data_IF_044533141618
#
_entry.id   IF_044533141618
#
_cell.length_a   1.000
_cell.length_b   1.000
_cell.length_c   1.000
_cell.angle_alpha   90.00
_cell.angle_beta   90.00
_cell.angle_gamma   90.00
#
_symmetry.space_group_name_H-M   'P 1'
#
loop_
_entity.id
_entity.type
_entity.pdbx_description
1 polymer ?
#
# COMPACT_ATOMS: atom_id res chain seq x y z
N UNK A 1 15.14 -0.49 -6.39
CA UNK A 1 14.98 1.10 -5.02
C UNK A 1 14.46 -0.30 -4.10
N UNK A 2 14.61 0.12 -2.53
CA UNK A 2 14.12 0.20 -1.69
C UNK A 2 13.99 1.02 -0.45
N UNK A 3 13.71 0.63 0.81
CA UNK A 3 13.24 1.81 1.94
C UNK A 3 14.47 1.08 2.80
N UNK A 4 15.88 1.86 3.45
CA UNK A 4 16.66 1.35 4.20
C UNK A 4 16.48 1.71 5.47
N UNK A 5 14.91 1.63 6.05
CA UNK A 5 14.38 1.37 7.60
C UNK A 5 13.87 -0.47 7.36
N UNK A 6 13.77 -0.85 5.78
CA UNK A 6 13.16 -2.37 5.87
C UNK A 6 14.28 -3.48 5.46
N UNK A 7 14.25 -4.43 6.43
CA UNK A 7 15.53 -5.44 6.97
C UNK A 7 15.48 -6.22 5.46
N UNK A 8 14.71 -6.16 4.64
CA UNK A 8 14.65 -7.00 3.29
C UNK A 8 13.80 -6.28 1.96
N UNK A 9 14.60 -6.61 0.86
CA UNK A 9 14.12 -5.57 -0.10
C UNK A 9 12.35 -6.50 -0.53
N UNK A 10 12.64 -7.25 -0.44
CA UNK A 10 11.22 -8.12 -0.72
C UNK A 10 10.41 -9.06 0.79
N UNK A 11 9.61 -8.81 1.09
CA UNK A 11 8.80 -9.49 1.71
C UNK A 11 7.99 -10.57 1.06
N UNK A 12 7.78 -12.36 1.17
CA UNK A 12 7.35 -13.16 0.64
C UNK A 12 6.30 -13.59 1.58
N UNK A 13 5.35 -14.31 0.78
CA UNK A 13 4.12 -15.27 1.22
C UNK A 13 4.04 -16.02 0.36
N UNK A 14 4.54 -17.51 0.29
CA UNK A 14 3.78 -18.35 -0.97
C UNK A 14 4.24 -17.33 -2.31
N UNK A 15 2.73 -17.30 -3.10
CA UNK A 15 3.29 -17.13 -4.14
C UNK A 15 3.00 -14.91 -4.23
N UNK A 16 2.75 -14.10 -2.82
CA UNK A 16 2.38 -13.25 -2.94
C UNK A 16 3.61 -12.42 -2.23
N UNK A 17 3.86 -11.23 -2.84
CA UNK A 17 5.07 -10.26 -2.35
C UNK A 17 4.92 -8.92 -2.16
N UNK A 18 5.84 -8.04 -1.06
CA UNK A 18 5.27 -6.53 -1.33
C UNK A 18 6.61 -6.58 -1.21
N UNK A 19 7.08 -5.13 -2.14
CA UNK A 19 8.74 -4.40 -2.36
C UNK A 19 8.48 -3.44 -2.91
N UNK A 20 9.39 -2.22 -2.38
CA UNK A 20 8.92 -1.04 -2.36
C UNK A 20 8.91 -0.55 -4.13
N UNK A 21 7.91 0.37 -4.20
CA UNK A 21 7.64 0.30 -5.39
C UNK A 21 8.69 1.13 -6.67
N UNK A 22 8.65 0.16 -7.79
CA UNK A 22 9.42 0.74 -8.55
C UNK A 22 9.03 1.78 -9.75
N UNK A 23 10.05 1.74 -10.37
CA UNK A 23 9.62 3.43 -11.91
C UNK A 23 8.83 2.73 -12.27
N UNK A 24 9.05 0.85 -12.84
CA UNK A 24 8.10 0.70 -13.93
C UNK A 24 6.96 0.23 -13.26
N UNK A 25 6.45 0.44 -12.19
CA UNK A 25 5.07 0.43 -11.02
C UNK A 25 4.10 1.61 -11.67
N UNK A 26 4.82 2.89 -11.27
CA UNK A 26 3.72 3.88 -11.28
C UNK A 26 2.98 3.91 -12.36
N UNK A 27 3.08 3.74 -13.28
CA UNK A 27 2.13 3.68 -14.49
C UNK A 27 1.15 3.13 -14.25
N UNK A 28 0.54 1.57 -14.02
CA UNK A 28 -0.25 0.45 -13.55
C UNK A 28 -0.80 1.36 -12.21
N UNK A 29 0.02 1.82 -11.16
CA UNK A 29 -0.52 2.29 -9.91
C UNK A 29 -1.60 3.64 -10.31
N UNK A 30 -1.09 4.05 -11.18
CA UNK A 30 -1.79 5.56 -11.15
C UNK A 30 -3.09 5.11 -12.19
N UNK A 31 -3.29 4.06 -13.13
CA UNK A 31 -3.92 3.61 -13.80
C UNK A 31 -5.37 3.15 -12.98
N UNK A 32 -4.65 2.10 -11.79
CA UNK A 32 -5.61 1.68 -10.79
C UNK A 32 -6.12 2.62 -10.17
N UNK A 33 -5.42 3.81 -9.42
CA UNK A 33 -6.11 4.79 -9.04
C UNK A 33 -6.95 5.51 -9.87
N UNK A 34 -7.07 5.82 -11.03
CA UNK A 34 -7.75 6.58 -11.87
C UNK A 34 -9.16 5.99 -11.50
N UNK A 35 -8.70 4.41 -12.55
CA UNK A 35 -10.01 3.74 -12.23
C UNK A 35 -10.75 3.46 -11.04
N UNK A 36 -10.74 4.13 -9.97
CA UNK A 36 -11.32 3.57 -8.21
C UNK A 36 -11.28 5.18 -7.88
N UNK A 37 -11.29 6.10 -8.72
CA UNK A 37 -11.88 7.47 -8.18
C UNK A 37 -12.65 7.69 -6.74
N UNK A 38 -13.63 6.58 -7.16
CA UNK A 38 -14.83 6.45 -5.80
C UNK A 38 -14.70 6.35 -4.55
N UNK A 39 -13.45 5.27 -4.20
CA UNK A 39 -12.87 4.70 -3.24
C UNK A 39 -11.81 5.44 -2.70
N UNK A 40 -11.45 6.13 -3.53
CA UNK A 40 -10.01 7.55 -2.99
C UNK A 40 -10.31 8.71 -2.70
N UNK A 41 -9.73 9.59 -2.06
CA UNK A 41 -9.88 10.74 -1.73
C UNK A 41 -9.25 11.46 -2.94
N UNK A 42 -9.28 11.31 -4.23
CA UNK A 42 -8.92 11.70 -5.03
C UNK A 42 -10.19 12.29 -6.09
N UNK A 43 -10.02 13.81 -6.63
CA UNK A 43 -11.24 14.74 -7.19
C UNK A 43 -11.16 14.59 -8.37
N UNK A 44 -10.08 14.44 -9.10
CA UNK A 44 -9.24 14.11 -10.60
C UNK A 44 -8.26 13.29 -11.29
N UNK A 45 -8.61 12.91 -12.26
CA UNK A 45 -7.70 11.50 -12.88
C UNK A 45 -6.34 12.09 -12.54
N UNK A 46 -4.98 11.86 -12.02
CA UNK A 46 -3.80 11.62 -12.29
C UNK A 46 -3.39 11.95 -13.60
N UNK A 47 -2.59 12.98 -14.19
CA UNK A 47 -1.89 12.67 -15.58
C UNK A 47 -0.25 11.35 -15.44
N UNK A 48 0.26 11.53 -16.54
CA UNK A 48 1.47 10.71 -16.07
C UNK A 48 2.63 11.61 -15.43
N UNK A 49 2.34 13.02 -15.79
CA UNK A 49 3.60 13.88 -15.42
C UNK A 49 3.11 14.06 -13.60
N UNK A 50 2.19 14.22 -13.75
CA UNK A 50 1.62 14.58 -11.90
C UNK A 50 2.23 13.32 -11.22
N UNK A 51 1.78 11.84 -11.71
CA UNK A 51 2.44 10.52 -11.17
C UNK A 51 3.64 10.51 -11.06
N UNK A 52 4.93 10.72 -11.69
CA UNK A 52 6.06 11.28 -12.34
C UNK A 52 6.33 12.17 -11.02
N UNK A 53 5.90 13.42 -11.02
CA UNK A 53 6.75 14.41 -9.98
C UNK A 53 6.51 14.09 -8.83
N UNK A 54 4.85 13.41 -8.60
CA UNK A 54 5.22 13.18 -7.11
C UNK A 54 5.94 12.05 -6.42
N UNK A 55 6.40 11.00 -7.19
CA UNK A 55 7.08 10.26 -6.77
C UNK A 55 8.80 10.86 -7.13
N UNK A 56 8.71 11.64 -7.73
CA UNK A 56 10.40 11.91 -7.62
C UNK A 56 10.37 12.89 -6.49
N UNK A 57 9.65 13.61 -6.11
CA UNK A 57 8.98 14.56 -5.32
C UNK A 57 9.13 14.22 -3.71
N UNK A 58 8.43 13.21 -3.17
CA UNK A 58 8.48 12.66 -2.37
C UNK A 58 8.60 10.88 -1.77
N UNK A 59 8.51 10.30 -2.97
CA UNK A 59 8.75 8.87 -2.51
C UNK A 59 10.12 8.36 -2.52
N UNK A 60 10.90 8.72 -3.55
CA UNK A 60 12.13 8.67 -3.70
C UNK A 60 13.09 8.74 -3.02
N UNK A 61 13.05 10.13 -2.63
CA UNK A 61 13.79 10.83 -1.13
C UNK A 61 13.59 10.00 0.08
N UNK A 62 12.14 9.59 0.46
CA UNK A 62 12.05 8.74 1.83
C UNK A 62 12.35 7.65 1.69
N UNK A 63 12.76 6.99 0.64
CA UNK A 63 13.34 5.45 0.96
C UNK A 63 14.89 5.51 1.18
N UNK A 64 15.27 6.53 1.21
CA UNK A 64 17.01 6.43 1.86
C UNK A 64 16.74 6.61 3.37
N UNK A 65 15.54 7.55 3.66
CA UNK A 65 15.60 7.95 5.35
C UNK A 65 15.50 6.57 6.07
N UNK A 66 16.26 6.71 7.54
CA UNK A 66 15.77 5.90 8.41
C UNK A 66 14.53 6.17 8.86
N UNK A 67 13.61 7.02 8.86
CA UNK A 67 12.52 7.18 9.00
C UNK A 67 11.68 8.03 7.69
N UNK A 68 11.53 7.15 7.09
CA UNK A 68 10.21 8.17 5.80
C UNK A 68 9.10 8.05 6.86
N UNK A 69 8.54 9.19 5.91
CA UNK A 69 7.13 9.78 6.28
C UNK A 69 5.91 8.60 5.53
N UNK A 70 6.24 8.00 4.68
CA UNK A 70 5.53 6.80 4.01
C UNK A 70 6.33 5.62 3.00
N UNK A 71 5.81 4.83 3.48
CA UNK A 71 6.74 3.52 2.85
C UNK A 71 5.55 2.82 2.09
N UNK A 72 5.32 3.00 0.69
CA UNK A 72 4.95 2.49 -0.35
C UNK A 72 5.01 1.18 -0.79
N UNK A 73 4.39 0.45 -1.08
CA UNK A 73 4.70 -1.26 -1.54
C UNK A 73 3.82 -1.62 -2.97
N UNK A 74 5.00 -2.26 -3.92
CA UNK A 74 3.73 -2.95 -4.50
C UNK A 74 3.86 -4.40 -4.24
N UNK A 75 2.55 -4.67 -4.16
CA UNK A 75 2.18 -5.47 -3.80
C UNK A 75 2.03 -7.36 -5.69
N UNK A 76 2.29 -8.12 -5.52
CA UNK A 76 2.72 -8.91 -6.15
C UNK A 76 2.32 -10.17 -6.44
N UNK A 77 1.72 -10.71 -6.71
CA UNK A 77 1.43 -12.31 -7.14
C UNK A 77 2.50 -12.68 -8.22
N UNK A 78 3.27 -13.70 -8.08
CA UNK A 78 3.93 -14.66 -9.13
C UNK A 78 4.61 -13.60 -9.86
N UNK A 79 5.43 -12.16 -9.35
CA UNK A 79 5.78 -11.02 -9.65
C UNK A 79 5.18 -10.11 -10.85
N UNK A 80 3.62 -10.81 -10.98
CA UNK A 80 3.09 -9.61 -11.35
C UNK A 80 2.30 -8.79 -10.16
N UNK A 81 1.82 -7.13 -10.91
CA UNK A 81 1.67 -6.29 -10.17
C UNK A 81 -0.15 -6.48 -9.57
N UNK A 82 -0.66 -6.68 -8.16
CA UNK A 82 -2.08 -6.90 -8.15
C UNK A 82 -2.82 -5.65 -7.86
N UNK A 83 -1.90 -4.89 -7.04
CA UNK A 83 -2.22 -3.81 -5.99
C UNK A 83 -0.93 -3.07 -5.64
N UNK A 84 -1.40 -2.35 -4.75
CA UNK A 84 -0.39 -1.46 -3.96
C UNK A 84 -0.86 -0.70 -2.45
N UNK A 85 0.00 -0.50 -1.77
CA UNK A 85 -0.41 -0.16 -0.23
C UNK A 85 1.37 0.39 0.33
N UNK A 86 0.83 0.26 1.39
CA UNK A 86 1.94 0.44 2.52
C UNK A 86 1.45 1.14 3.99
N UNK A 87 2.75 2.00 4.49
CA UNK A 87 2.31 2.88 5.22
C UNK A 87 2.56 3.87 5.32
N UNK A 88 1.32 4.63 5.52
CA UNK A 88 1.66 6.17 5.66
C UNK A 88 1.53 7.18 6.79
N UNK A 89 1.49 8.57 6.64
CA UNK A 89 1.66 9.49 7.65
C UNK A 89 2.23 8.68 9.00
N UNK A 90 3.25 8.30 9.10
CA UNK A 90 3.96 7.80 10.03
C UNK A 90 4.53 8.52 11.00
N UNK A 91 4.26 8.33 11.93
CA UNK A 91 4.29 9.16 13.28
C UNK A 91 5.20 8.17 13.80
N UNK A 92 7.01 8.21 13.85
CA UNK A 92 7.58 7.69 14.32
C UNK A 92 7.82 7.82 16.24
N UNK A 93 7.51 9.11 16.10
CA UNK A 93 7.82 9.23 18.00
C UNK A 93 6.47 8.80 18.46
N UNK A 94 5.41 8.89 18.17
CA UNK A 94 4.04 8.02 18.66
C UNK A 94 4.01 6.12 18.14
N UNK A 95 4.92 5.86 17.31
CA UNK A 95 4.84 4.44 16.66
C UNK A 95 3.69 3.96 16.30
N UNK A 96 3.24 5.06 15.38
CA UNK A 96 1.86 5.25 14.45
C UNK A 96 1.90 5.14 13.33
N UNK A 97 0.78 4.52 12.07
CA UNK A 97 0.78 4.72 10.86
C UNK A 97 -0.03 4.31 10.34
N UNK A 98 -0.76 4.81 9.55
CA UNK A 98 -1.75 4.42 8.75
C UNK A 98 -1.67 3.28 7.26
N UNK A 99 -2.45 2.11 7.71
CA UNK A 99 -2.55 1.23 6.73
C UNK A 99 -3.06 1.94 5.46
N UNK A 100 -2.52 1.75 4.21
CA UNK A 100 -3.24 2.29 2.74
C UNK A 100 -3.22 0.67 1.53
N UNK A 101 -4.10 0.73 1.15
CA UNK A 101 -4.58 -0.54 -0.03
C UNK A 101 -5.03 -0.05 -0.88
N UNK A 102 -4.31 -0.28 -2.19
CA UNK A 102 -5.31 -0.73 -2.95
C UNK A 102 -5.24 -1.79 -4.16
N UNK A 103 -6.48 -2.40 -4.54
CA UNK A 103 -6.14 -3.43 -5.53
C UNK A 103 -6.46 -3.08 -7.07
N UNK A 104 -5.88 -3.92 -7.85
CA UNK A 104 -5.93 -3.72 -9.39
C UNK A 104 -7.80 -4.15 -9.55
N UNK A 105 -8.69 -3.43 -10.26
CA UNK A 105 -9.54 -2.86 -10.53
C UNK A 105 -10.43 -4.22 -10.86
N UNK A 106 -9.92 -4.86 -11.69
CA UNK A 106 -10.50 -6.53 -11.80
C UNK A 106 -10.41 -7.32 -10.81
N UNK A 107 -9.76 -7.31 -10.13
CA UNK A 107 -9.74 -8.31 -8.88
C UNK A 107 -10.66 -7.45 -8.03
N UNK A 108 -10.13 -6.18 -7.48
CA UNK A 108 -10.89 -5.87 -6.58
C UNK A 108 -12.80 -5.61 -6.92
N UNK A 109 -13.38 -5.66 -7.74
CA UNK A 109 -14.39 -5.89 -8.55
C UNK A 109 -15.60 -6.88 -7.92
N UNK A 110 -14.32 -8.04 -7.90
CA UNK A 110 -15.19 -9.53 -6.62
C UNK A 110 -15.04 -9.52 -5.60
N UNK A 111 -16.03 -9.08 -4.44
CA UNK A 111 -16.26 -9.32 -3.23
C UNK A 111 -14.79 -10.29 -2.35
N UNK A 112 -15.19 -11.65 -2.70
CA UNK A 112 -14.89 -12.77 -2.19
C UNK A 112 -13.07 -12.35 -2.58
N UNK A 113 -12.85 -12.54 -3.80
CA UNK A 113 -11.16 -12.21 -4.44
C UNK A 113 -10.51 -10.52 -3.85
N UNK A 114 -11.51 -10.13 -3.60
CA UNK A 114 -11.16 -8.68 -3.23
C UNK A 114 -10.57 -9.20 -1.18
N UNK A 115 -11.87 -10.05 -0.74
CA UNK A 115 -11.45 -10.15 0.67
C UNK A 115 -10.08 -10.93 1.02
N UNK A 116 -9.60 -12.01 0.23
CA UNK A 116 -8.88 -12.90 0.12
C UNK A 116 -7.48 -12.08 0.00
N UNK A 117 -6.83 -10.94 -0.62
CA UNK A 117 -5.72 -10.29 -1.43
C UNK A 117 -5.70 -9.62 -0.27
N UNK A 118 -6.72 -8.71 0.40
CA UNK A 118 -6.91 -7.82 1.37
C UNK A 118 -6.57 -8.20 2.65
N UNK A 119 -7.03 -9.43 3.13
CA UNK A 119 -6.54 -10.03 4.41
C UNK A 119 -5.15 -10.66 4.57
N UNK A 120 -5.06 -10.94 2.96
CA UNK A 120 -3.34 -11.55 3.06
C UNK A 120 -1.99 -10.45 2.78
N UNK A 121 -2.89 -9.26 2.43
CA UNK A 121 -1.60 -7.91 2.22
C UNK A 121 -1.57 -7.30 4.01
N UNK A 122 -2.92 -7.65 4.18
CA UNK A 122 -3.21 -7.01 6.23
C UNK A 122 -1.58 -7.90 6.84
N UNK A 123 -1.86 -9.29 6.79
CA UNK A 123 -0.86 -10.14 7.75
C UNK A 123 0.01 -9.40 7.47
N UNK A 124 0.50 -9.58 5.96
CA UNK A 124 2.02 -9.24 5.28
C UNK A 124 2.76 -7.55 6.16
N UNK A 125 1.55 -6.50 5.98
CA UNK A 125 1.83 -5.01 6.69
C UNK A 125 1.82 -5.22 7.92
N UNK A 126 0.99 -6.15 8.74
CA UNK A 126 1.51 -5.97 10.19
C UNK A 126 2.65 -6.43 10.54
N UNK A 127 2.95 -7.88 10.20
CA UNK A 127 4.52 -8.19 10.27
C UNK A 127 5.72 -6.97 9.54
N UNK A 128 5.42 -6.17 8.65
CA UNK A 128 6.54 -5.08 8.53
C UNK A 128 6.22 -4.13 9.98
N UNK A 129 4.75 -3.94 10.44
CA UNK A 129 4.55 -2.53 10.60
C UNK A 129 5.53 -3.05 12.21
N UNK A 130 4.97 -4.35 12.71
CA UNK A 130 5.38 -4.41 14.29
C UNK A 130 6.33 -5.16 14.43
N UNK A 131 6.73 -6.06 13.84
CA UNK A 131 8.02 -6.80 13.91
C UNK A 131 8.90 -5.96 13.36
N UNK A 132 9.02 -5.45 12.30
CA UNK A 132 10.35 -5.28 11.43
C UNK A 132 10.61 -3.67 12.38
N UNK A 133 9.26 -2.88 11.87
CA UNK A 133 9.87 -0.98 11.97
C UNK A 133 9.25 -1.00 13.69
N UNK A 134 8.77 -2.04 14.34
CA UNK A 134 8.58 -1.47 15.97
C UNK A 134 7.57 -0.97 16.67
N UNK A 135 6.95 -0.42 15.38
CA UNK A 135 5.37 0.74 15.50
C UNK A 135 4.64 -0.03 16.69
N UNK A 136 3.75 0.36 17.31
CA UNK A 136 2.92 0.36 18.54
C UNK A 136 1.16 -0.01 17.72
N UNK A 137 1.04 0.95 16.81
CA UNK A 137 -0.64 0.88 16.60
C UNK A 137 -0.22 1.62 15.13
N UNK A 138 -1.53 0.45 13.90
CA UNK A 138 -1.79 0.93 13.08
C UNK A 138 -3.33 1.55 13.39
N UNK A 139 -3.30 2.25 12.25
CA UNK A 139 -5.18 2.74 11.90
C UNK A 139 -5.39 2.63 10.44
N UNK A 140 -6.36 2.81 9.95
CA UNK A 140 -6.95 2.96 8.70
C UNK A 140 -8.21 3.86 8.63
N UNK A 141 -7.96 4.85 7.49
CA UNK A 141 -9.41 5.71 7.40
C UNK A 141 -9.87 4.91 5.84
N UNK A 142 -11.63 5.22 6.28
CA UNK A 142 -12.15 4.64 4.75
C UNK A 142 -13.55 5.48 4.72
N UNK A 143 -14.02 6.06 3.71
CA UNK A 143 -15.35 5.94 3.38
C UNK A 143 -16.17 4.98 3.99
N UNK A 144 -17.36 5.15 4.48
CA UNK A 144 -18.54 4.04 5.24
C UNK A 144 -19.10 3.88 3.92
N UNK A 145 -18.96 3.77 2.72
CA UNK A 145 -19.63 3.41 1.54
C UNK A 145 -18.69 2.11 1.02
N UNK A 146 -17.50 1.46 1.62
CA UNK A 146 -16.83 0.34 1.29
C UNK A 146 -17.23 -0.38 2.26
N UNK A 147 -18.64 -1.00 2.14
CA UNK A 147 -18.60 -1.91 3.11
C UNK A 147 -17.96 -3.51 2.93
N UNK A 148 -18.06 -3.87 2.29
CA UNK A 148 -16.53 -5.00 2.12
C UNK A 148 -15.14 -5.02 2.65
N UNK A 149 -14.71 -3.82 2.38
CA UNK A 149 -13.35 -3.43 3.05
C UNK A 149 -13.31 -3.27 4.13
N UNK A 150 -14.57 -2.71 5.00
CA UNK A 150 -14.71 -2.45 6.51
C UNK A 150 -14.80 -3.51 7.18
N UNK A 151 -15.44 -4.96 6.40
CA UNK A 151 -15.24 -6.20 6.77
C UNK A 151 -14.83 -7.12 6.69
N UNK A 152 -13.38 -6.58 5.78
CA UNK A 152 -12.49 -7.09 6.37
C UNK A 152 -11.12 -6.77 6.83
N UNK A 153 -11.33 -5.64 7.43
CA UNK A 153 -10.88 -5.00 8.42
C UNK A 153 -11.05 -4.89 10.15
N UNK A 154 -12.66 -5.51 9.99
CA UNK A 154 -13.30 -5.67 11.18
C UNK A 154 -12.89 -7.00 11.49
N UNK A 155 -12.78 -8.30 10.45
CA UNK A 155 -12.37 -9.49 10.40
C UNK A 155 -10.76 -9.79 10.81
N UNK A 156 -10.17 -8.79 10.66
CA UNK A 156 -8.52 -9.34 11.00
C UNK A 156 -7.90 -8.23 12.24
N UNK A 157 -8.95 -8.33 12.81
CA UNK A 157 -8.58 -7.52 14.18
C UNK A 157 -8.04 -5.99 14.32
#
# INVERSE_FOLDING_TARGET
MTYACLPKPVIRDGDLSLMAVQKEHIEAIRLFRNAQMDVLRQSAPISQEEQVAYYAASIWPDMGRPQPENILLSYLERDELVGYGGLVHIAWEHRRAEVSFLLEPRLAGKVKTYAEYFSDFLCMIQSVAFENLKLHRLCTETYATRAHHISVLESSG
#
